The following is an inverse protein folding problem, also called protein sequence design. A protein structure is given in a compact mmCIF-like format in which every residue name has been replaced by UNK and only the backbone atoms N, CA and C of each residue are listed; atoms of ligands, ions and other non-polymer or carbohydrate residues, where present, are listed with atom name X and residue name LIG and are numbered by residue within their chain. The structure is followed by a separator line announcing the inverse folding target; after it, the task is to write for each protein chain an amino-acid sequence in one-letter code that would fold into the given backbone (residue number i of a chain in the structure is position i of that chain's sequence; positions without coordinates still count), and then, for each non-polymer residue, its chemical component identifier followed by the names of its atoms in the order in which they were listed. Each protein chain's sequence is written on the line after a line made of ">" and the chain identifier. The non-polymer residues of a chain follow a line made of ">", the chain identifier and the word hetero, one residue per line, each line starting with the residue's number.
data_IF_369529361732
#
_entry.id   IF_369529361732
#
_cell.length_a   1.000
_cell.length_b   1.000
_cell.length_c   1.000
_cell.angle_alpha   90.00
_cell.angle_beta   90.00
_cell.angle_gamma   90.00
#
_symmetry.space_group_name_H-M   'P 1'
#
loop_
_entity.id
_entity.type
_entity.pdbx_description
1 polymer ?
#
# COMPACT_ATOMS: atom_id res chain seq x y z
N UNK A 1 21.54 -32.45 2.54
CA UNK A 1 22.05 -31.34 3.47
C UNK A 1 21.52 -29.77 2.81
N UNK A 2 21.10 -28.92 3.70
CA UNK A 2 20.33 -27.89 3.65
C UNK A 2 21.82 -26.91 3.86
N UNK A 3 21.87 -25.98 3.02
CA UNK A 3 23.06 -24.80 3.33
C UNK A 3 22.86 -23.50 3.99
N UNK A 4 21.08 -23.48 4.49
CA UNK A 4 21.24 -22.17 5.40
C UNK A 4 20.12 -22.17 6.17
N UNK A 5 20.25 -21.95 7.50
CA UNK A 5 18.78 -22.41 8.32
C UNK A 5 18.70 -20.90 8.79
N UNK A 6 17.24 -20.78 8.48
CA UNK A 6 16.36 -19.57 9.56
C UNK A 6 15.86 -20.21 10.30
N UNK A 7 15.38 -19.86 11.82
CA UNK A 7 15.06 -19.97 12.64
C UNK A 7 13.68 -18.86 12.99
N UNK A 8 12.44 -18.86 12.74
CA UNK A 8 11.62 -17.45 13.31
C UNK A 8 11.07 -17.56 14.39
N UNK A 9 10.52 -16.83 15.12
CA UNK A 9 10.11 -16.51 16.31
C UNK A 9 8.75 -17.46 16.63
N UNK A 10 8.02 -17.16 17.67
CA UNK A 10 6.45 -18.09 17.39
C UNK A 10 5.46 -16.60 17.70
N UNK A 11 4.52 -17.59 17.25
CA UNK A 11 3.31 -16.62 16.94
C UNK A 11 2.33 -16.85 17.91
N UNK A 12 2.22 -16.00 18.66
CA UNK A 12 1.23 -15.33 19.93
C UNK A 12 -0.01 -15.00 19.62
N UNK A 13 -1.11 -15.29 20.35
CA UNK A 13 -2.43 -15.18 20.07
C UNK A 13 -2.81 -14.60 21.55
N UNK A 14 -2.90 -13.04 21.64
CA UNK A 14 -3.27 -12.53 22.95
C UNK A 14 -2.44 -12.79 24.10
N UNK A 15 -0.81 -12.61 23.33
CA UNK A 15 0.03 -12.56 24.11
C UNK A 15 0.38 -14.19 25.02
N UNK A 16 -0.41 -15.51 24.50
CA UNK A 16 -0.40 -16.57 24.98
C UNK A 16 0.10 -17.72 23.77
N UNK A 17 0.87 -18.62 23.66
CA UNK A 17 1.55 -19.21 23.00
C UNK A 17 0.27 -20.36 22.15
N UNK A 18 0.27 -19.78 20.73
CA UNK A 18 -0.60 -20.79 20.21
C UNK A 18 -0.08 -22.50 20.07
N UNK A 19 -1.23 -22.94 20.63
CA UNK A 19 -0.73 -24.33 20.34
C UNK A 19 -2.09 -25.18 20.41
N UNK A 20 -2.23 -26.63 19.93
CA UNK A 20 -3.34 -27.40 19.72
C UNK A 20 -3.86 -27.64 21.25
N UNK A 21 -3.35 -27.87 22.01
CA UNK A 21 -3.35 -27.68 23.09
C UNK A 21 -4.20 -27.41 24.46
N UNK A 22 -4.08 -25.90 23.79
CA UNK A 22 -4.82 -24.89 24.24
C UNK A 22 -5.89 -24.43 23.89
N UNK A 23 -6.44 -25.23 22.31
CA UNK A 23 -7.36 -24.91 21.52
C UNK A 23 -7.15 -23.55 20.94
N UNK A 24 -6.10 -22.81 20.60
CA UNK A 24 -6.23 -21.25 20.49
C UNK A 24 -5.31 -21.42 18.84
N UNK A 25 -5.63 -22.67 18.55
CA UNK A 25 -5.46 -22.35 16.67
C UNK A 25 -6.22 -21.62 15.71
N UNK A 26 -5.80 -20.74 15.08
CA UNK A 26 -6.37 -20.25 14.43
C UNK A 26 -5.31 -20.83 12.86
N UNK A 27 -6.47 -20.94 11.73
CA UNK A 27 -5.80 -21.63 10.19
C UNK A 27 -6.02 -20.20 9.80
N UNK A 28 -4.43 -20.53 8.97
CA UNK A 28 -4.22 -19.20 7.91
C UNK A 28 -5.41 -19.04 6.85
N UNK A 29 -5.93 -20.24 6.42
CA UNK A 29 -7.17 -20.14 5.24
C UNK A 29 -7.75 -19.48 5.77
N UNK A 30 -8.71 -19.56 7.10
CA UNK A 30 -9.44 -18.51 7.90
C UNK A 30 -9.56 -17.60 7.82
N UNK A 31 -7.79 -17.19 8.59
CA UNK A 31 -7.99 -15.88 8.28
C UNK A 31 -7.74 -15.21 6.81
N UNK A 32 -6.96 -15.66 5.95
CA UNK A 32 -6.88 -14.85 4.75
C UNK A 32 -8.38 -15.09 4.12
N UNK A 33 -9.43 -15.86 4.46
CA UNK A 33 -10.61 -16.07 4.04
C UNK A 33 -11.69 -14.24 4.32
N UNK A 34 -11.13 -14.42 5.86
CA UNK A 34 -11.88 -13.27 6.64
C UNK A 34 -11.28 -12.15 6.21
N UNK A 35 -9.76 -11.76 6.26
CA UNK A 35 -9.14 -10.43 6.14
C UNK A 35 -8.52 -10.19 4.68
N UNK A 36 -8.56 -11.09 3.98
CA UNK A 36 -7.66 -10.77 2.36
C UNK A 36 -6.12 -11.24 2.45
N UNK A 37 -5.48 -11.70 1.43
CA UNK A 37 -4.24 -12.51 1.60
C UNK A 37 -3.42 -11.40 2.12
N UNK A 38 -3.05 -9.87 1.22
CA UNK A 38 -2.30 -8.87 1.46
C UNK A 38 -2.62 -8.19 2.90
N UNK A 39 -3.12 -8.30 3.53
CA UNK A 39 -3.63 -8.26 4.92
C UNK A 39 -3.07 -8.97 6.09
N UNK A 40 -2.89 -10.13 5.82
CA UNK A 40 -2.40 -11.31 6.37
C UNK A 40 -0.58 -11.39 6.48
N UNK A 41 -0.28 -10.96 5.05
CA UNK A 41 0.85 -10.89 4.50
C UNK A 41 1.74 -9.37 4.87
N UNK A 42 0.91 -8.70 5.05
CA UNK A 42 1.22 -7.58 6.41
C UNK A 42 1.83 -7.48 7.78
N UNK A 43 0.82 -8.06 8.07
CA UNK A 43 0.58 -8.58 9.62
C UNK A 43 1.50 -9.67 9.77
N UNK A 44 2.37 -10.83 9.06
CA UNK A 44 3.29 -11.54 9.35
C UNK A 44 4.70 -10.76 8.68
N UNK A 45 4.70 -9.80 8.25
CA UNK A 45 5.81 -8.64 7.90
C UNK A 45 5.94 -7.45 8.96
N UNK A 46 5.40 -7.25 9.58
CA UNK A 46 5.24 -6.60 10.80
C UNK A 46 6.24 -6.57 11.45
N UNK A 47 6.63 -7.66 12.11
CA UNK A 47 7.64 -8.33 12.81
C UNK A 47 8.79 -8.73 11.98
N UNK A 48 9.71 -8.83 12.88
CA UNK A 48 11.09 -9.22 12.36
C UNK A 48 11.13 -10.99 12.57
N UNK A 49 11.28 -11.76 11.91
CA UNK A 49 10.94 -13.05 11.51
C UNK A 49 11.44 -13.83 12.85
N UNK A 50 12.73 -13.45 13.68
CA UNK A 50 13.57 -13.77 14.65
C UNK A 50 12.24 -13.45 15.91
N UNK A 51 11.53 -12.33 15.76
CA UNK A 51 10.76 -11.75 16.59
C UNK A 51 9.42 -12.34 17.34
N UNK A 52 9.11 -12.64 18.20
CA UNK A 52 7.56 -13.36 18.55
C UNK A 52 6.67 -12.31 17.75
N UNK A 53 5.47 -12.70 16.96
CA UNK A 53 4.59 -12.18 16.45
C UNK A 53 3.03 -12.36 16.92
N UNK A 54 2.65 -11.31 17.93
CA UNK A 54 1.88 -11.24 18.52
C UNK A 54 0.42 -10.97 17.52
N UNK A 55 -0.30 -11.98 17.43
CA UNK A 55 -1.90 -11.86 16.58
C UNK A 55 -3.36 -11.22 17.75
N UNK A 56 -3.61 -10.07 17.68
CA UNK A 56 -4.52 -9.62 18.08
C UNK A 56 -5.46 -8.86 17.17
N UNK A 57 -6.38 -8.09 17.72
CA UNK A 57 -7.79 -7.49 17.04
C UNK A 57 -6.72 -6.09 16.56
N UNK A 58 -6.32 -5.45 17.90
CA UNK A 58 -5.21 -4.24 17.28
C UNK A 58 -4.28 -4.38 16.42
N UNK A 59 -3.18 -5.30 16.37
CA UNK A 59 -2.44 -5.81 15.09
C UNK A 59 -3.18 -5.78 13.65
N UNK A 60 -4.11 -6.67 13.46
CA UNK A 60 -5.25 -6.55 12.68
C UNK A 60 -5.57 -5.43 12.16
N UNK A 61 -5.95 -4.31 13.07
CA UNK A 61 -6.38 -2.79 12.67
C UNK A 61 -5.38 -2.58 11.89
N UNK A 62 -4.06 -2.52 12.84
CA UNK A 62 -2.71 -1.46 12.39
C UNK A 62 -2.48 -1.88 11.00
N UNK A 63 -2.55 -3.51 10.66
CA UNK A 63 -1.97 -3.98 9.43
C UNK A 63 -3.15 -3.33 8.58
N UNK A 64 -4.55 -3.20 8.45
CA UNK A 64 -5.48 -2.61 7.63
C UNK A 64 -5.32 -1.07 7.48
N UNK A 65 -5.03 -0.40 8.61
CA UNK A 65 -5.37 0.87 8.29
C UNK A 65 -4.00 0.98 7.52
N UNK A 66 -2.55 0.85 7.92
CA UNK A 66 -1.53 0.95 7.03
C UNK A 66 -1.63 0.30 5.73
N UNK A 67 -1.77 -1.02 5.49
CA UNK A 67 -2.12 -1.17 3.78
C UNK A 67 -2.96 0.01 3.17
N UNK A 68 -4.21 0.43 3.81
CA UNK A 68 -5.06 1.18 3.43
C UNK A 68 -4.46 2.75 2.91
N UNK A 69 -3.90 3.14 3.98
CA UNK A 69 -2.77 4.25 4.01
C UNK A 69 -2.11 4.22 2.36
N UNK A 70 -1.35 3.21 2.18
CA UNK A 70 -0.58 2.69 0.94
C UNK A 70 -1.44 2.84 -0.17
N UNK A 71 -2.36 2.26 -0.27
CA UNK A 71 -3.47 2.19 -1.05
C UNK A 71 -4.07 3.33 -1.59
N UNK A 72 -4.74 4.03 -0.47
CA UNK A 72 -4.79 5.43 -0.75
C UNK A 72 -4.08 6.48 -1.70
N UNK A 73 -2.68 6.55 -1.20
CA UNK A 73 -1.71 7.54 -1.82
C UNK A 73 -1.41 7.20 -3.57
N UNK A 74 -1.42 5.51 -3.83
CA UNK A 74 -1.11 5.08 -5.35
C UNK A 74 -2.13 5.53 -5.89
N UNK A 75 -3.69 5.21 -5.52
CA UNK A 75 -4.85 5.62 -5.82
C UNK A 75 -4.87 7.01 -6.20
N UNK A 76 -4.43 8.34 -5.57
CA UNK A 76 -4.49 9.24 -5.55
C UNK A 76 -3.30 9.64 -6.74
N UNK A 77 -1.54 9.35 -6.93
CA UNK A 77 -1.12 8.87 -7.83
C UNK A 77 -1.61 8.88 -9.08
N UNK A 78 -2.21 7.85 -9.18
CA UNK A 78 -2.95 6.92 -10.41
C UNK A 78 -3.37 7.67 -11.29
N UNK A 79 -4.58 8.20 -10.72
CA UNK A 79 -5.26 8.98 -10.79
C UNK A 79 -5.05 10.70 -11.51
N UNK A 80 -3.89 11.13 -10.74
CA UNK A 80 -3.20 12.27 -11.35
C UNK A 80 -2.37 12.06 -12.31
N UNK A 81 -1.65 11.30 -12.35
CA UNK A 81 -0.79 10.45 -13.61
C UNK A 81 -1.71 10.19 -14.86
N UNK A 82 -2.95 9.60 -14.47
CA UNK A 82 -3.91 9.03 -16.14
C UNK A 82 -4.38 10.47 -16.32
N UNK A 83 -4.75 11.43 -15.73
CA UNK A 83 -5.63 12.79 -15.69
C UNK A 83 -4.25 13.57 -16.99
N UNK A 84 -2.83 13.70 -16.83
CA UNK A 84 -1.80 13.60 -17.41
C UNK A 84 -1.68 13.35 -18.31
N UNK A 85 -2.05 12.35 -18.83
CA UNK A 85 -1.72 11.51 -19.40
C UNK A 85 0.02 10.70 -19.88
N UNK A 86 0.29 10.62 -18.28
CA UNK A 86 1.54 10.14 -18.07
C UNK A 86 1.64 8.74 -18.04
N UNK A 87 2.34 8.20 -18.85
CA UNK A 87 2.32 6.24 -18.56
C UNK A 87 3.50 6.44 -17.17
N UNK A 88 3.33 5.42 -16.40
CA UNK A 88 4.05 4.43 -15.72
C UNK A 88 5.34 4.24 -16.25
N UNK A 89 6.43 4.60 -16.39
CA UNK A 89 7.58 3.85 -17.11
C UNK A 89 9.14 4.54 -16.33
N UNK A 90 10.07 3.74 -16.39
CA UNK A 90 10.75 4.58 -15.86
C UNK A 90 11.83 3.94 -14.40
N UNK A 91 12.78 4.55 -14.04
CA UNK A 91 13.25 3.71 -12.60
C UNK A 91 12.51 3.84 -11.52
N UNK A 92 12.89 3.48 -10.52
CA UNK A 92 12.64 3.72 -9.14
C UNK A 92 13.71 5.07 -8.42
N UNK A 93 13.15 5.69 -7.50
CA UNK A 93 14.00 6.89 -6.72
C UNK A 93 15.01 5.60 -6.71
N UNK A 94 16.43 5.96 -6.96
CA UNK A 94 17.55 5.05 -6.56
C UNK A 94 17.80 4.86 -4.52
N UNK A 95 17.94 5.99 -4.45
CA UNK A 95 18.15 6.66 -3.05
C UNK A 95 16.94 5.84 -1.89
N UNK A 96 15.92 5.84 -2.31
CA UNK A 96 14.78 5.71 -1.52
C UNK A 96 14.50 3.60 -1.63
N UNK A 97 14.76 3.27 -2.92
CA UNK A 97 15.19 1.58 -3.31
C UNK A 97 16.16 1.00 -3.15
N UNK A 98 17.33 1.46 -2.66
CA UNK A 98 18.53 1.33 -1.82
C UNK A 98 18.27 0.81 -0.76
N UNK A 99 17.63 2.35 0.26
CA UNK A 99 17.21 2.41 1.54
C UNK A 99 16.21 0.90 1.97
N UNK A 100 15.78 0.28 1.00
CA UNK A 100 14.98 -0.84 1.26
C UNK A 100 15.72 -1.54 1.11
N UNK A 101 16.67 -2.07 0.05
CA UNK A 101 17.09 -2.72 0.53
C UNK A 101 18.18 -3.39 1.16
N UNK A 102 18.83 -1.94 1.74
CA UNK A 102 19.82 -2.01 2.85
C UNK A 102 19.17 -3.21 4.05
N UNK A 103 17.74 -2.86 4.41
CA UNK A 103 16.86 -3.23 5.08
C UNK A 103 16.80 -4.94 5.12
N UNK A 104 16.27 -4.87 3.77
CA UNK A 104 16.03 -6.15 3.44
C UNK A 104 17.52 -7.38 3.52
N UNK A 105 18.86 -6.70 3.52
CA UNK A 105 19.76 -7.05 3.01
C UNK A 105 20.45 -7.13 4.81
N UNK A 106 20.13 -6.61 4.98
CA UNK A 106 20.33 -6.60 7.02
C UNK A 106 19.35 -7.87 7.79
N UNK A 107 19.43 -8.83 7.78
CA UNK A 107 19.00 -10.01 7.72
C UNK A 107 17.44 -10.53 8.13
N UNK A 108 16.84 -9.73 6.84
CA UNK A 108 15.82 -9.37 6.33
C UNK A 108 14.78 -8.59 7.18
N UNK A 109 14.99 -7.83 7.72
CA UNK A 109 14.61 -6.72 8.49
C UNK A 109 12.95 -6.02 7.97
N UNK A 110 12.32 -6.58 7.86
CA UNK A 110 11.02 -6.23 7.65
C UNK A 110 10.57 -4.91 7.86
N UNK A 111 10.74 -4.55 9.39
CA UNK A 111 10.68 -3.92 10.13
C UNK A 111 10.85 -2.23 9.30
N UNK A 112 12.04 -2.46 8.76
CA UNK A 112 12.86 -1.29 8.18
C UNK A 112 12.80 -0.92 6.91
N UNK A 113 12.52 -2.50 6.59
CA UNK A 113 12.01 -1.97 4.87
C UNK A 113 10.65 -1.74 4.81
N UNK A 114 10.01 -1.75 5.78
CA UNK A 114 8.09 -0.77 6.43
C UNK A 114 8.65 0.73 6.09
N UNK A 115 9.41 0.63 7.44
CA UNK A 115 10.13 2.23 7.34
C UNK A 115 10.16 3.05 6.04
N UNK A 116 10.78 2.64 5.35
CA UNK A 116 11.54 2.92 3.75
C UNK A 116 10.15 2.77 3.00
N UNK A 117 9.76 1.60 2.90
CA UNK A 117 8.19 2.00 2.14
C UNK A 117 7.50 3.21 2.50
N UNK A 118 7.28 3.36 4.21
CA UNK A 118 6.76 4.34 4.63
C UNK A 118 7.13 5.78 4.46
N UNK A 119 8.35 5.98 4.43
CA UNK A 119 8.88 7.39 3.92
C UNK A 119 8.81 7.51 2.27
N UNK A 120 8.83 6.76 1.58
CA UNK A 120 8.87 7.20 0.53
C UNK A 120 6.93 6.95 -0.23
N UNK A 121 6.26 6.63 0.68
CA UNK A 121 4.63 7.46 0.61
C UNK A 121 4.49 8.64 1.13
N UNK A 122 5.26 9.05 2.30
CA UNK A 122 5.21 10.51 2.79
C UNK A 122 5.72 11.31 1.81
N UNK A 123 6.85 10.88 0.99
CA UNK A 123 7.14 11.92 0.06
C UNK A 123 6.07 11.69 -1.66
N UNK A 124 5.20 10.46 -1.84
CA UNK A 124 4.59 10.30 -2.59
C UNK A 124 3.37 11.72 -2.47
N UNK A 125 3.37 11.30 -1.17
CA UNK A 125 1.87 12.50 -0.82
C UNK A 125 2.10 13.86 -0.64
N UNK A 126 3.69 14.15 -0.50
CA UNK A 126 3.64 15.72 -0.55
C UNK A 126 4.11 15.89 -2.28
N UNK A 127 4.88 15.03 -2.74
CA UNK A 127 4.66 15.36 -4.25
C UNK A 127 3.02 15.77 -5.25
N UNK A 128 2.34 14.93 -4.69
CA UNK A 128 0.88 15.05 -4.85
C UNK A 128 0.15 16.27 -4.73
N UNK A 129 0.31 16.71 -3.80
CA UNK A 129 -0.29 17.93 -3.05
C UNK A 129 0.43 19.44 -3.65
N UNK A 130 1.35 19.77 -4.27
CA UNK A 130 2.25 20.36 -4.66
C UNK A 130 1.15 21.15 -5.58
N UNK A 131 1.63 22.42 -6.15
CA UNK A 131 0.53 23.30 -6.25
C UNK A 131 1.04 22.97 -8.26
N UNK A 132 2.36 22.55 -8.49
CA UNK A 132 3.17 22.20 -9.46
C UNK A 132 3.67 20.83 -9.30
N UNK A 133 2.97 20.14 -10.03
CA UNK A 133 3.18 18.77 -9.60
C UNK A 133 4.24 18.01 -11.08
N UNK A 134 5.34 17.81 -10.23
CA UNK A 134 6.64 16.98 -11.26
C UNK A 134 6.28 15.78 -11.37
N UNK A 135 5.51 15.36 -12.71
CA UNK A 135 5.16 13.98 -12.46
C UNK A 135 6.26 13.20 -12.69
N UNK A 136 7.40 13.22 -13.30
CA UNK A 136 8.33 12.36 -13.78
C UNK A 136 8.63 11.98 -11.64
N UNK A 137 8.56 12.74 -10.98
CA UNK A 137 8.92 12.71 -9.48
C UNK A 137 7.84 11.75 -9.06
N UNK A 138 6.75 12.08 -8.99
CA UNK A 138 5.24 11.09 -9.05
C UNK A 138 5.17 9.93 -9.65
N UNK A 139 5.93 9.49 -10.86
CA UNK A 139 5.97 8.53 -11.54
C UNK A 139 7.03 7.44 -10.42
N UNK A 140 8.36 8.03 -10.52
CA UNK A 140 9.72 7.57 -9.99
C UNK A 140 9.61 7.19 -8.65
N UNK A 141 8.05 7.91 -7.59
CA UNK A 141 7.68 7.71 -6.58
C UNK A 141 6.84 6.35 -6.42
N UNK A 142 5.82 6.03 -7.11
CA UNK A 142 4.89 5.12 -7.85
C UNK A 142 5.81 3.92 -7.67
N UNK A 143 6.71 3.78 -8.99
CA UNK A 143 7.36 2.93 -9.11
C UNK A 143 8.20 2.24 -8.19
N UNK A 144 8.57 2.97 -7.44
CA UNK A 144 9.66 2.63 -5.98
C UNK A 144 8.54 2.06 -5.07
N UNK A 145 7.75 2.26 -4.62
CA UNK A 145 5.99 1.34 -3.98
C UNK A 145 5.96 0.26 -4.84
N UNK A 146 5.40 0.16 -5.81
CA UNK A 146 5.22 -0.82 -6.46
C UNK A 146 6.74 -1.81 -6.07
N UNK A 147 7.71 -1.89 -6.84
CA UNK A 147 8.51 -2.29 -6.23
C UNK A 147 8.95 -2.85 -5.15
N UNK A 148 9.04 -2.37 -3.96
CA UNK A 148 8.98 -2.41 -2.56
C UNK A 148 7.92 -3.47 -2.33
N UNK A 149 6.59 -3.32 -2.52
CA UNK A 149 5.64 -3.91 -2.44
C UNK A 149 5.30 -5.25 -3.09
N UNK A 150 6.21 -5.39 -3.91
CA UNK A 150 6.83 -6.72 -4.51
C UNK A 150 7.67 -6.95 -4.68
N UNK A 151 8.14 -7.27 -3.96
CA UNK A 151 9.44 -7.79 -3.36
C UNK A 151 8.59 -8.41 -2.13
N UNK A 152 7.63 -7.46 -1.18
CA UNK A 152 6.93 -8.02 0.28
C UNK A 152 6.20 -9.32 -0.07
N UNK A 153 5.34 -9.30 -1.48
CA UNK A 153 4.97 -10.21 -2.27
C UNK A 153 3.15 -9.05 -2.14
N UNK A 154 3.39 -8.18 -1.88
CA UNK A 154 2.10 -7.25 -1.79
C UNK A 154 1.82 -7.03 -3.02
N UNK A 155 0.11 -7.55 -3.41
CA UNK A 155 -0.49 -7.17 -4.99
C UNK A 155 -1.58 -6.24 -4.51
N UNK A 156 -0.94 -5.07 -5.16
CA UNK A 156 -2.32 -3.75 -5.33
C UNK A 156 -2.25 -3.67 -7.13
N UNK A 157 -3.90 -3.52 -7.04
CA UNK A 157 -3.90 -3.42 -8.59
C UNK A 157 -4.06 -1.84 -9.30
N UNK A 158 -2.89 -1.33 -10.25
CA UNK A 158 -3.05 -0.11 -10.99
C UNK A 158 -4.13 0.03 -11.20
N UNK A 159 -4.83 1.67 -10.80
CA UNK A 159 -6.05 1.81 -11.52
C UNK A 159 -5.21 2.69 -12.65
N UNK A 160 -6.03 2.57 -13.65
CA UNK A 160 -6.25 2.82 -15.05
C UNK A 160 -7.33 3.77 -15.34
N UNK A 161 -7.17 4.83 -15.51
CA UNK A 161 -8.45 5.92 -15.88
C UNK A 161 -9.25 5.56 -17.27
N UNK A 162 -10.04 5.29 -17.80
CA UNK A 162 -11.08 5.37 -18.93
C UNK A 162 -10.67 6.91 -19.77
N UNK A 163 -11.51 6.64 -20.87
CA UNK A 163 -11.42 8.06 -21.36
C UNK A 163 -12.91 8.79 -21.02
N UNK A 164 -13.60 7.80 -20.76
CA UNK A 164 -15.31 8.57 -19.71
C UNK A 164 -14.65 8.74 -18.14
N UNK A 165 -13.71 7.99 -17.13
CA UNK A 165 -13.12 8.55 -16.55
C UNK A 165 -12.87 9.77 -16.70
N UNK A 166 -11.87 10.62 -17.58
CA UNK A 166 -11.06 11.52 -17.62
C UNK A 166 -12.62 12.53 -17.82
N UNK A 167 -13.28 12.33 -18.77
CA UNK A 167 -14.45 13.15 -19.00
C UNK A 167 -15.23 13.81 -18.15
N UNK A 168 -15.40 12.59 -17.02
CA UNK A 168 -16.15 12.65 -15.76
C UNK A 168 -15.34 13.72 -15.12
N UNK A 169 -14.07 13.56 -14.64
CA UNK A 169 -13.32 14.20 -14.28
C UNK A 169 -12.99 15.88 -14.84
N UNK A 170 -13.25 16.21 -15.67
CA UNK A 170 -13.29 17.25 -16.17
C UNK A 170 -14.39 17.81 -16.55
N UNK A 171 -16.02 17.32 -16.51
CA UNK A 171 -16.69 18.03 -16.42
C UNK A 171 -17.20 18.49 -14.46
N UNK A 172 -16.68 17.57 -13.53
CA UNK A 172 -16.44 17.73 -12.30
C UNK A 172 -15.54 19.04 -12.27
N UNK A 173 -14.42 19.19 -12.53
CA UNK A 173 -14.16 20.62 -12.64
C UNK A 173 -14.23 21.41 -13.36
N UNK A 174 -14.92 21.50 -14.37
CA UNK A 174 -16.05 22.45 -14.93
C UNK A 174 -16.95 22.72 -14.16
N UNK A 175 -17.76 22.11 -13.40
CA UNK A 175 -18.94 22.58 -12.86
C UNK A 175 -18.84 23.35 -10.92
N UNK A 176 -17.23 22.68 -10.57
CA UNK A 176 -16.78 23.39 -9.42
C UNK A 176 -16.35 25.36 -9.95
N UNK A 177 -15.79 25.20 -11.26
CA UNK A 177 -15.29 26.34 -11.60
C UNK A 177 -16.46 27.39 -12.01
N UNK A 178 -17.60 26.84 -12.27
CA UNK A 178 -19.04 27.48 -13.04
C UNK A 178 -19.37 27.50 -11.61
N UNK A 179 -19.07 27.04 -10.32
CA UNK A 179 -19.76 27.26 -8.96
C UNK A 179 -21.48 26.74 -8.74
N UNK A 180 -21.51 25.49 -10.13
CA UNK A 180 -22.61 24.58 -9.87
C UNK A 180 -22.66 23.47 -9.27
N UNK A 181 -22.39 23.65 -7.85
CA UNK A 181 -22.66 22.85 -6.71
C UNK A 181 -23.49 21.24 -6.99
N UNK A 182 -24.69 21.41 -7.52
CA UNK A 182 -25.34 20.20 -7.96
C UNK A 182 -24.73 19.34 -8.53
N UNK A 183 -24.51 19.60 -10.14
CA UNK A 183 -23.94 19.03 -11.00
C UNK A 183 -22.37 18.64 -10.31
N UNK A 184 -21.78 19.58 -9.71
CA UNK A 184 -20.37 19.25 -9.42
C UNK A 184 -20.34 17.77 -8.21
N UNK A 185 -21.48 17.74 -7.06
CA UNK A 185 -21.97 16.77 -6.73
C UNK A 185 -22.15 15.69 -7.29
N UNK A 186 -22.71 15.75 -8.40
CA UNK A 186 -23.57 14.34 -9.13
C UNK A 186 -21.93 13.75 -10.10
N UNK A 187 -21.30 14.21 -10.37
CA UNK A 187 -20.13 13.69 -10.55
C UNK A 187 -18.75 13.18 -9.96
N UNK A 188 -18.84 13.75 -8.72
CA UNK A 188 -18.47 13.65 -7.71
C UNK A 188 -19.11 12.45 -6.59
N UNK A 189 -20.14 11.97 -7.29
CA UNK A 189 -21.06 10.48 -6.37
C UNK A 189 -20.37 9.88 -7.23
N UNK A 190 -20.63 9.59 -9.01
CA UNK A 190 -19.73 8.77 -9.80
C UNK A 190 -18.72 8.28 -9.53
N UNK A 191 -17.66 9.75 -9.86
CA UNK A 191 -16.99 9.37 -9.42
C UNK A 191 -16.05 8.28 -7.88
N UNK A 192 -16.76 8.88 -7.35
CA UNK A 192 -16.92 8.03 -5.60
C UNK A 192 -17.29 6.57 -5.73
N UNK A 193 -18.30 6.59 -6.77
CA UNK A 193 -18.89 4.75 -6.76
C UNK A 193 -17.67 4.15 -8.00
N UNK A 194 -17.05 5.46 -8.80
CA UNK A 194 -15.93 4.16 -9.22
C UNK A 194 -14.72 3.91 -8.75
N UNK A 195 -14.37 4.34 -7.41
CA UNK A 195 -13.47 4.07 -6.34
C UNK A 195 -12.29 5.35 -6.95
N UNK A 196 -12.54 6.23 -7.56
CA UNK A 196 -11.49 6.83 -7.91
C UNK A 196 -11.23 8.54 -6.99
N UNK A 197 -12.26 8.42 -6.36
CA UNK A 197 -11.85 9.85 -5.00
C UNK A 197 -11.89 8.88 -3.86
#
# INVERSE_FOLDING_TARGET
>A
SVRYWLHNGFITINSEKMSKSLGNVIWVKDIVEKLGGNVVRWLMLSAHYRAPLNLNDQAVETAQTELEKIKTSLKQAYVKLGLAGIELAGNPDETLWQAFLDAMSDDLNTPNAFKALFDTNKQLNAAVRTREIDYGRVAALVITIEKMLYVLGIKLDRIVLSDDDKGVFANWNQAKAEKNFEAADQYRAVLMERGLL
#
